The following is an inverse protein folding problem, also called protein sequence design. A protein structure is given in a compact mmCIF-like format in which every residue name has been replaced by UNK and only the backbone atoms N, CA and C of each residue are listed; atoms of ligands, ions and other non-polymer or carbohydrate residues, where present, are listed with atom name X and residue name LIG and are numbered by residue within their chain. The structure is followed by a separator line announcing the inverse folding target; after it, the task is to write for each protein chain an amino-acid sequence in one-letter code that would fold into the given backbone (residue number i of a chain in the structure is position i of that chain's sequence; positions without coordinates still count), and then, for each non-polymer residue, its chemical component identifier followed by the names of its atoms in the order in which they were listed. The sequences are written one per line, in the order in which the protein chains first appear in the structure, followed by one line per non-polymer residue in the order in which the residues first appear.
data_IF_690322255549
#
_entry.id   IF_690322255549
#
_cell.length_a   1.000
_cell.length_b   1.000
_cell.length_c   1.000
_cell.angle_alpha   90.00
_cell.angle_beta   90.00
_cell.angle_gamma   90.00
#
_symmetry.space_group_name_H-M   'P 1'
#
loop_
_entity.id
_entity.type
_entity.pdbx_description
1 polymer ?
#
# COMPACT_ATOMS: atom_id res chain seq x y z
N UNK A 1 -24.81 -2.28 13.64
CA UNK A 1 -23.38 -3.27 13.61
C UNK A 1 -21.94 -2.24 12.63
N UNK A 2 -20.93 -2.59 13.08
CA UNK A 2 -20.14 -1.98 12.13
C UNK A 2 -20.12 -2.60 10.52
N UNK A 3 -20.38 -2.50 9.42
CA UNK A 3 -20.36 -2.64 8.04
C UNK A 3 -18.81 -3.67 8.28
N UNK A 4 -18.89 -5.00 7.36
CA UNK A 4 -18.03 -5.11 7.05
C UNK A 4 -16.98 -4.69 6.05
N UNK A 5 -15.63 -4.53 7.17
CA UNK A 5 -14.46 -4.11 6.33
C UNK A 5 -14.31 -4.75 5.09
N UNK A 6 -14.29 -3.90 3.69
CA UNK A 6 -13.97 -4.17 2.62
C UNK A 6 -12.29 -4.53 2.25
N UNK A 7 -11.60 -3.47 2.63
CA UNK A 7 -10.44 -2.81 2.00
C UNK A 7 -9.58 -2.50 3.93
N UNK A 8 -8.41 -3.53 3.93
CA UNK A 8 -7.73 -2.52 4.65
C UNK A 8 -6.28 -1.83 3.83
N UNK A 9 -5.65 -0.51 4.06
CA UNK A 9 -4.76 0.03 3.57
C UNK A 9 -3.66 -0.03 4.79
N UNK A 10 -2.97 -0.07 4.25
CA UNK A 10 -1.50 -0.65 4.94
C UNK A 10 -0.26 0.32 4.83
N UNK A 11 -0.15 1.38 5.55
CA UNK A 11 0.93 2.17 5.24
C UNK A 11 2.49 2.09 6.12
N UNK A 12 3.27 1.63 5.81
CA UNK A 12 4.85 1.46 6.47
C UNK A 12 5.38 2.69 5.90
N UNK A 13 5.84 3.35 7.28
CA UNK A 13 6.43 4.80 7.66
C UNK A 13 7.68 4.70 8.40
N UNK A 14 8.72 5.07 7.95
CA UNK A 14 9.97 5.90 8.43
C UNK A 14 10.83 6.69 7.93
N UNK A 15 10.57 7.89 8.88
CA UNK A 15 11.29 9.06 8.67
C UNK A 15 10.76 9.85 7.44
N UNK A 16 9.17 10.16 7.14
CA UNK A 16 8.40 10.54 6.30
C UNK A 16 7.83 11.93 6.73
N UNK A 17 8.48 12.54 7.70
CA UNK A 17 7.48 13.91 8.32
C UNK A 17 7.19 14.64 7.55
N UNK A 18 7.73 15.08 6.52
CA UNK A 18 7.60 15.60 5.22
C UNK A 18 6.14 15.48 4.47
N UNK A 19 6.22 14.11 4.14
CA UNK A 19 5.33 13.59 3.30
C UNK A 19 3.97 12.77 3.89
N UNK A 20 4.18 12.12 5.21
CA UNK A 20 2.90 11.53 5.23
C UNK A 20 1.83 12.07 5.40
N UNK A 21 1.82 12.81 6.17
CA UNK A 21 0.32 13.96 5.71
C UNK A 21 0.05 14.08 4.37
N UNK A 22 0.46 14.32 3.37
CA UNK A 22 -0.08 14.06 2.27
C UNK A 22 -0.39 12.90 1.91
N UNK A 23 0.24 12.05 2.32
CA UNK A 23 -0.70 10.14 1.69
C UNK A 23 -1.91 10.22 3.00
N UNK A 24 -1.84 10.26 3.97
CA UNK A 24 -2.78 10.30 5.09
C UNK A 24 -4.18 10.79 4.12
N UNK A 25 -3.93 12.20 3.60
CA UNK A 25 -5.10 13.02 3.72
C UNK A 25 -5.74 12.73 1.98
N UNK A 26 -4.92 11.65 1.12
CA UNK A 26 -5.01 11.35 -0.08
C UNK A 26 -6.07 10.12 0.18
N UNK A 27 -6.46 9.70 1.41
CA UNK A 27 -7.34 8.27 1.73
C UNK A 27 -8.83 8.86 1.97
N UNK A 28 -9.31 8.60 1.27
CA UNK A 28 -11.04 8.57 1.61
C UNK A 28 -11.71 8.45 2.60
N UNK A 29 -12.35 8.91 3.88
CA UNK A 29 -12.50 8.17 5.29
C UNK A 29 -13.98 7.11 4.41
N UNK A 30 -14.20 6.23 4.80
CA UNK A 30 -15.42 5.55 4.48
C UNK A 30 -15.28 4.37 5.54
N UNK A 31 -16.72 3.99 6.09
CA UNK A 31 -16.92 2.58 7.01
C UNK A 31 -16.72 1.17 7.18
N UNK A 32 -16.57 1.13 5.77
CA UNK A 32 -16.28 -0.09 5.12
C UNK A 32 -14.30 -0.41 4.79
N UNK A 33 -13.19 1.07 4.84
CA UNK A 33 -12.06 1.14 4.65
C UNK A 33 -11.56 1.24 6.54
N UNK A 34 -10.83 0.59 5.98
CA UNK A 34 -9.72 0.64 7.80
C UNK A 34 -8.08 1.43 7.24
N UNK A 35 -7.42 2.02 7.94
CA UNK A 35 -6.29 2.66 7.47
C UNK A 35 -5.20 2.39 8.60
N UNK A 36 -3.90 1.78 8.35
CA UNK A 36 -3.44 0.71 9.42
C UNK A 36 -2.39 1.43 8.84
N UNK A 37 -1.41 2.43 9.71
CA UNK A 37 -0.11 2.98 9.37
C UNK A 37 1.03 1.87 10.65
N UNK A 38 1.97 1.77 9.98
CA UNK A 38 2.85 1.24 10.94
C UNK A 38 4.19 1.97 10.85
N UNK A 39 4.56 2.79 11.95
CA UNK A 39 5.89 3.32 12.45
C UNK A 39 6.87 2.53 12.55
N UNK A 40 8.09 2.35 11.70
CA UNK A 40 9.17 1.53 12.13
C UNK A 40 10.36 2.36 12.27
N UNK A 41 9.87 2.45 13.60
CA UNK A 41 11.05 3.49 14.34
C UNK A 41 11.44 4.56 14.00
N UNK A 42 10.81 5.64 13.51
CA UNK A 42 11.18 6.83 13.11
C UNK A 42 11.52 7.56 13.74
N UNK A 43 12.70 8.48 13.82
CA UNK A 43 13.39 9.31 14.56
C UNK A 43 13.18 10.81 14.32
N UNK A 44 12.19 10.89 13.35
CA UNK A 44 11.53 12.44 12.76
C UNK A 44 10.44 12.48 13.29
N UNK A 45 9.75 13.52 13.29
CA UNK A 45 8.53 14.29 13.31
C UNK A 45 7.37 13.55 13.08
N UNK A 46 7.54 11.99 12.14
CA UNK A 46 6.49 11.07 11.71
C UNK A 46 5.21 10.96 12.43
N UNK A 47 5.79 10.24 13.38
CA UNK A 47 4.94 9.80 14.37
C UNK A 47 3.70 11.14 14.99
N UNK A 48 4.43 12.21 15.15
CA UNK A 48 3.75 13.66 15.71
C UNK A 48 2.80 14.06 14.62
N UNK A 49 3.32 13.53 13.28
CA UNK A 49 2.03 13.78 12.56
C UNK A 49 1.36 12.96 12.28
N UNK A 50 1.57 11.87 12.46
CA UNK A 50 0.03 10.42 12.48
C UNK A 50 -0.48 10.92 13.44
N UNK A 51 -0.32 10.76 14.84
CA UNK A 51 -1.24 11.08 16.00
C UNK A 51 -1.84 12.06 15.98
N UNK A 52 -1.13 13.65 15.65
CA UNK A 52 -2.46 14.92 14.85
C UNK A 52 -3.48 14.12 13.88
N UNK A 53 -2.87 13.85 12.70
CA UNK A 53 -4.33 13.22 11.77
C UNK A 53 -4.94 12.00 12.77
N UNK A 54 -4.49 11.18 13.47
CA UNK A 54 -5.83 10.53 13.95
C UNK A 54 -6.53 11.71 14.86
N UNK A 55 -5.57 11.78 15.83
CA UNK A 55 -6.58 12.81 16.43
C UNK A 55 -7.45 13.56 16.10
N UNK A 56 -7.15 14.69 15.12
CA UNK A 56 -8.03 15.77 14.13
C UNK A 56 -8.68 15.44 13.09
N UNK A 57 -7.99 14.69 12.11
CA UNK A 57 -8.82 14.02 10.72
C UNK A 57 -9.59 12.54 10.81
N UNK A 58 -8.64 11.65 11.16
CA UNK A 58 -9.09 10.06 11.14
C UNK A 58 -9.23 9.60 12.67
N UNK A 59 -9.91 9.71 13.64
CA UNK A 59 -10.37 9.18 14.82
C UNK A 59 -9.80 7.79 14.89
N UNK A 60 -10.49 6.82 13.71
CA UNK A 60 -10.26 5.34 13.51
C UNK A 60 -8.81 4.58 12.73
N UNK A 61 -8.13 5.50 12.75
CA UNK A 61 -7.05 5.19 12.12
C UNK A 61 -6.00 4.11 13.51
N UNK A 62 -5.65 3.42 12.83
CA UNK A 62 -5.00 2.23 13.28
C UNK A 62 -3.47 2.36 13.42
N UNK A 63 -2.68 2.84 14.32
CA UNK A 63 -1.26 3.27 14.21
C UNK A 63 -0.67 2.30 15.11
N UNK A 64 0.34 1.48 14.96
CA UNK A 64 1.21 0.67 15.12
C UNK A 64 2.17 1.38 14.98
N UNK A 65 3.23 1.12 15.96
CA UNK A 65 4.62 2.40 16.99
C UNK A 65 5.43 1.15 16.96
N UNK A 66 6.70 1.01 16.25
CA UNK A 66 7.79 0.73 17.03
C UNK A 66 8.99 1.52 17.54
N UNK A 67 9.71 0.89 18.36
CA UNK A 67 11.19 2.31 18.77
C UNK A 67 12.22 1.84 17.81
N UNK A 68 12.25 0.78 16.92
CA UNK A 68 13.41 -0.03 16.49
C UNK A 68 13.25 0.00 14.74
N UNK A 69 13.46 0.72 13.66
CA UNK A 69 13.84 0.16 12.58
C UNK A 69 14.09 -1.30 12.16
N UNK A 70 12.70 -2.28 11.77
CA UNK A 70 13.21 -3.46 11.28
C UNK A 70 13.08 -3.65 9.71
N UNK A 71 12.42 -2.97 9.05
CA UNK A 71 12.37 -2.38 7.71
C UNK A 71 11.11 -2.73 7.23
N UNK A 72 11.07 -2.65 5.86
CA UNK A 72 9.70 -1.88 4.85
C UNK A 72 8.86 -3.46 4.83
N UNK A 73 9.51 -4.36 4.89
CA UNK A 73 8.85 -6.05 4.76
C UNK A 73 8.54 -6.27 6.22
N UNK A 74 8.86 -6.14 7.19
CA UNK A 74 8.57 -6.06 8.28
C UNK A 74 7.38 -5.17 8.75
N UNK A 75 7.02 -4.10 9.10
CA UNK A 75 6.61 -3.38 9.22
C UNK A 75 4.72 -3.72 8.13
N UNK A 76 5.33 -4.07 6.93
CA UNK A 76 4.10 -4.67 6.15
C UNK A 76 2.94 -5.87 6.33
N UNK A 77 4.23 -6.67 6.78
CA UNK A 77 4.20 -8.14 7.38
C UNK A 77 2.98 -7.43 8.59
N UNK A 78 3.32 -6.76 9.81
CA UNK A 78 2.54 -6.29 10.96
C UNK A 78 1.39 -6.11 10.48
N UNK A 79 1.32 -4.64 9.68
CA UNK A 79 0.11 -4.37 8.94
C UNK A 79 -0.88 -5.33 8.47
N UNK A 80 -0.13 -6.80 7.43
CA UNK A 80 -0.82 -7.80 7.17
C UNK A 80 -1.98 -8.65 8.40
N UNK A 81 -1.21 -8.77 9.73
CA UNK A 81 -1.07 -9.45 11.12
C UNK A 81 -2.80 -8.68 11.45
N UNK A 82 -2.65 -7.41 11.64
CA UNK A 82 -3.79 -6.63 12.21
C UNK A 82 -5.27 -6.51 11.43
N UNK A 83 -5.12 -6.36 9.76
CA UNK A 83 -5.74 -6.47 9.13
C UNK A 83 -6.76 -7.09 8.70
N UNK A 84 -8.59 -6.36 8.83
CA UNK A 84 -9.50 -6.95 8.87
C UNK A 84 -10.25 -7.39 7.24
N UNK A 85 -10.04 -6.42 6.39
CA UNK A 85 -9.93 -6.18 5.47
C UNK A 85 -10.34 -7.24 4.40
N UNK A 86 -11.45 -7.93 3.78
CA UNK A 86 -11.41 -8.82 2.73
C UNK A 86 -10.20 -8.93 1.54
N UNK A 87 -10.17 -7.19 1.34
CA UNK A 87 -8.94 -6.64 0.12
C UNK A 87 -7.80 -5.96 0.87
N UNK A 88 -6.68 -6.18 1.03
CA UNK A 88 -5.36 -4.97 1.40
C UNK A 88 -5.00 -4.80 0.15
N UNK A 89 -4.34 -3.14 0.59
CA UNK A 89 -3.67 -2.64 -0.23
C UNK A 89 -2.58 -1.87 0.23
N UNK A 90 -1.46 -1.73 -0.49
CA UNK A 90 -0.25 -1.18 0.69
C UNK A 90 0.23 0.38 -0.28
N UNK A 91 0.34 1.23 1.01
CA UNK A 91 0.32 2.52 -0.36
C UNK A 91 2.12 2.96 0.84
N UNK A 92 3.46 3.59 0.20
CA UNK A 92 3.94 4.13 0.57
C UNK A 92 3.78 5.38 0.78
N UNK A 93 4.77 5.71 2.46
CA UNK A 93 4.05 6.64 3.31
C UNK A 93 5.11 7.87 2.27
N UNK A 94 5.44 8.16 1.22
CA UNK A 94 5.87 9.08 0.35
C UNK A 94 5.43 9.25 -0.73
N UNK A 95 3.92 8.49 -0.57
CA UNK A 95 3.10 8.67 -2.01
C UNK A 95 1.89 8.93 -1.58
N UNK A 96 0.93 9.08 -3.20
CA UNK A 96 -0.52 9.43 -2.50
C UNK A 96 -1.60 8.99 -3.52
N UNK A 97 -2.60 8.52 -3.45
CA UNK A 97 -3.57 8.11 -3.72
C UNK A 97 -4.65 8.98 -4.75
N UNK A 98 -5.57 8.85 -5.62
CA UNK A 98 -6.37 9.72 -6.55
C UNK A 98 -7.74 9.01 -5.63
N UNK A 99 -8.59 9.77 -4.20
CA UNK A 99 -9.45 9.18 -3.67
C UNK A 99 -10.74 8.57 -4.57
N UNK A 100 -11.07 9.45 -5.18
CA UNK A 100 -12.24 8.61 -6.34
C UNK A 100 -12.24 8.09 -6.98
N UNK A 101 -10.84 8.01 -7.32
CA UNK A 101 -10.74 6.28 -8.12
C UNK A 101 -10.59 5.29 -7.48
N UNK A 102 -9.84 5.33 -6.01
CA UNK A 102 -9.88 4.55 -4.95
C UNK A 102 -11.37 4.05 -4.33
N UNK A 103 -12.61 4.94 -4.58
CA UNK A 103 -13.77 4.67 -4.41
C UNK A 103 -14.40 4.25 -5.20
N UNK A 104 -14.18 4.66 -6.20
CA UNK A 104 -14.59 3.28 -7.83
C UNK A 104 -14.07 2.36 -7.68
N UNK A 105 -12.68 2.25 -7.21
CA UNK A 105 -12.30 0.61 -6.88
C UNK A 105 -13.11 -0.55 -5.60
N UNK A 106 -12.69 0.36 -4.71
CA UNK A 106 -13.56 -0.35 -3.88
C UNK A 106 -15.14 -0.88 -3.91
N UNK A 107 -15.79 0.41 -4.33
CA UNK A 107 -17.53 0.05 -4.76
C UNK A 107 -17.37 -1.02 -5.88
N UNK A 108 -16.76 -1.40 -7.16
CA UNK A 108 -17.22 -2.12 -7.99
C UNK A 108 -16.71 -2.92 -8.46
N UNK A 109 -15.12 -2.74 -7.99
CA UNK A 109 -14.28 -4.14 -8.14
C UNK A 109 -13.93 -5.01 -6.68
N UNK A 110 -14.55 -4.80 -5.49
CA UNK A 110 -13.32 -5.42 -4.51
C UNK A 110 -14.71 -6.47 -4.20
N UNK A 111 -15.31 -7.33 -4.89
CA UNK A 111 -16.81 -7.66 -4.93
C UNK A 111 -16.34 -8.91 -4.22
N UNK A 112 -15.01 -9.67 -3.86
CA UNK A 112 -14.88 -11.61 -3.76
C UNK A 112 -14.52 -11.99 -5.19
N UNK A 113 -14.98 -11.08 -6.29
CA UNK A 113 -14.59 -12.00 -7.29
C UNK A 113 -13.50 -12.06 -8.29
N UNK A 114 -12.37 -11.50 -8.01
CA UNK A 114 -10.84 -11.30 -8.19
C UNK A 114 -9.83 -11.64 -7.06
N UNK A 115 -8.97 -12.50 -6.96
CA UNK A 115 -7.77 -12.73 -5.65
C UNK A 115 -7.32 -11.38 -5.87
N UNK A 116 -7.28 -10.70 -7.30
CA UNK A 116 -5.82 -9.67 -7.70
C UNK A 116 -6.68 -8.59 -8.74
N UNK A 117 -7.01 -7.59 -7.52
CA UNK A 117 -7.14 -6.14 -8.62
C UNK A 117 -6.17 -5.24 -8.95
N UNK A 118 -5.78 -5.13 -10.10
CA UNK A 118 -4.73 -4.48 -10.68
C UNK A 118 -5.18 -2.77 -11.01
N UNK A 119 -4.84 -1.99 -10.64
CA UNK A 119 -4.86 -0.18 -10.89
C UNK A 119 -3.56 0.27 -11.48
N UNK A 120 -3.41 1.31 -12.14
CA UNK A 120 -2.28 2.08 -13.24
C UNK A 120 -2.00 3.22 -12.02
N UNK A 121 -0.43 3.04 -12.21
CA UNK A 121 -0.18 4.46 -11.49
C UNK A 121 0.68 5.55 -12.30
N UNK A 122 0.87 6.56 -12.36
CA UNK A 122 2.08 8.07 -12.60
C UNK A 122 2.90 8.38 -11.80
N UNK A 123 4.36 8.84 -12.38
CA UNK A 123 4.69 9.47 -11.23
C UNK A 123 4.77 10.84 -12.00
N UNK A 124 5.77 11.81 -11.29
CA UNK A 124 5.84 13.25 -11.38
C UNK A 124 6.09 13.56 -12.83
N UNK A 125 6.63 12.71 -13.66
CA UNK A 125 6.52 13.31 -15.19
C UNK A 125 5.27 12.98 -15.93
N UNK A 126 4.63 12.64 -15.25
CA UNK A 126 3.12 11.63 -15.78
C UNK A 126 3.46 10.21 -16.56
N UNK A 127 4.30 10.28 -16.52
CA UNK A 127 4.67 8.62 -17.14
C UNK A 127 3.91 7.47 -16.18
N UNK A 128 2.69 7.10 -17.39
CA UNK A 128 1.65 6.14 -16.72
C UNK A 128 2.52 4.70 -16.97
N UNK A 129 2.27 3.82 -15.66
CA UNK A 129 2.62 2.48 -15.66
C UNK A 129 1.17 1.75 -16.02
N UNK A 130 1.07 1.18 -16.67
CA UNK A 130 -0.08 0.35 -16.97
C UNK A 130 0.52 -0.98 -16.83
N UNK A 131 -0.66 -1.44 -16.10
CA UNK A 131 -1.15 -3.02 -15.89
C UNK A 131 -2.04 -3.76 -16.67
N UNK A 132 -1.22 -4.96 -17.45
CA UNK A 132 -2.34 -5.58 -18.61
C UNK A 132 -1.66 -6.78 -18.22
N UNK A 133 -2.77 -7.82 -18.70
CA UNK A 133 -2.75 -9.20 -18.97
C UNK A 133 -1.50 -9.69 -19.41
N UNK A 134 -0.27 -8.90 -20.15
CA UNK A 134 0.99 -9.11 -20.84
C UNK A 134 2.16 -9.07 -19.67
N UNK A 135 1.91 -8.25 -19.17
CA UNK A 135 2.84 -7.37 -18.30
C UNK A 135 2.75 -7.80 -16.58
N UNK A 136 1.97 -8.12 -16.17
CA UNK A 136 1.80 -8.20 -14.58
C UNK A 136 2.35 -9.00 -13.99
N UNK A 137 2.88 -9.93 -14.41
CA UNK A 137 3.43 -11.08 -14.41
C UNK A 137 5.23 -10.84 -13.41
N UNK A 138 5.63 -9.69 -14.45
CA UNK A 138 7.04 -9.33 -14.38
C UNK A 138 7.24 -8.04 -13.39
N UNK A 139 6.28 -6.87 -13.95
CA UNK A 139 6.32 -5.47 -13.64
C UNK A 139 6.19 -4.99 -12.84
N UNK A 140 5.41 -5.67 -12.19
CA UNK A 140 4.18 -4.90 -10.98
C UNK A 140 4.45 -5.32 -9.54
N UNK A 141 4.66 -5.14 -8.54
CA UNK A 141 5.07 -5.26 -7.57
C UNK A 141 3.87 -5.30 -6.49
N UNK A 142 3.94 -3.66 -5.80
CA UNK A 142 2.89 -3.90 -4.89
C UNK A 142 1.25 -3.43 -5.53
N UNK A 143 1.31 -2.70 -6.77
CA UNK A 143 0.09 -1.58 -7.53
C UNK A 143 -1.08 -2.42 -7.36
N UNK A 144 -1.40 -3.33 -6.61
CA UNK A 144 -2.58 -3.68 -6.35
C UNK A 144 -3.58 -4.26 -5.59
N UNK A 145 -4.85 -4.36 -5.10
CA UNK A 145 -5.26 -5.14 -3.92
C UNK A 145 -5.49 -6.43 -4.24
N UNK A 146 -5.59 -7.44 -3.20
CA UNK A 146 -5.09 -8.39 -2.78
C UNK A 146 -5.77 -8.86 -1.85
N UNK A 147 -7.06 -9.49 -2.53
CA UNK A 147 -7.52 -10.26 -1.69
C UNK A 147 -6.82 -11.26 -0.29
N UNK A 148 -7.62 -10.94 0.83
CA UNK A 148 -6.91 -11.51 2.42
C UNK A 148 -6.76 -13.12 2.65
N UNK A 149 -7.97 -13.17 1.96
CA UNK A 149 -8.16 -15.28 1.86
C UNK A 149 -7.16 -15.59 1.19
N UNK A 150 -7.04 -15.16 -0.31
CA UNK A 150 -5.81 -15.55 -1.12
C UNK A 150 -4.30 -15.30 -0.94
N UNK A 151 -3.93 -14.63 0.09
CA UNK A 151 -2.77 -13.86 0.57
C UNK A 151 -2.46 -15.18 1.49
N UNK A 152 -3.01 -15.53 2.52
CA UNK A 152 -3.41 -16.36 3.56
C UNK A 152 -1.96 -16.29 3.96
N UNK A 153 -1.32 -17.51 4.49
CA UNK A 153 0.31 -17.17 4.99
C UNK A 153 1.33 -16.53 4.70
N UNK A 154 1.29 -16.11 3.39
CA UNK A 154 2.11 -15.63 2.21
C UNK A 154 2.88 -14.05 2.71
N UNK A 155 4.03 -14.10 3.05
CA UNK A 155 4.42 -12.49 3.53
C UNK A 155 5.51 -12.14 2.78
N UNK A 156 5.61 -10.90 2.98
CA UNK A 156 7.32 -10.00 2.44
C UNK A 156 8.12 -10.70 2.94
N UNK A 157 9.47 -11.14 2.79
CA UNK A 157 10.59 -11.85 3.08
C UNK A 157 11.25 -10.68 4.33
N UNK A 158 11.63 -10.58 5.58
CA UNK A 158 12.53 -9.87 6.16
C UNK A 158 13.52 -9.78 5.93
N UNK A 159 14.11 -8.58 6.35
CA UNK A 159 15.91 -8.58 5.72
C UNK A 159 16.23 -7.98 4.33
N UNK A 160 15.48 -8.52 3.52
CA UNK A 160 15.24 -7.83 2.11
C UNK A 160 15.80 -6.71 1.84
N UNK A 161 16.81 -6.03 1.07
CA UNK A 161 17.13 -4.60 0.91
C UNK A 161 16.19 -3.95 -0.21
N UNK A 162 15.93 -4.91 -0.75
CA UNK A 162 15.39 -4.61 -2.70
C UNK A 162 14.55 -5.80 -2.93
N UNK A 163 13.18 -5.17 -4.05
CA UNK A 163 12.53 -5.95 -4.83
C UNK A 163 11.82 -7.03 -3.52
N UNK A 164 11.44 -7.06 -2.07
CA UNK A 164 10.85 -7.39 -1.47
C UNK A 164 9.41 -7.59 -2.22
N UNK A 165 9.06 -6.83 -2.54
CA UNK A 165 7.53 -6.65 -3.26
C UNK A 165 7.14 -7.53 -4.62
N UNK A 166 8.06 -7.35 -5.40
CA UNK A 166 8.47 -8.20 -6.80
C UNK A 166 8.48 -10.00 -6.31
N UNK A 167 9.50 -10.23 -5.08
CA UNK A 167 9.42 -11.63 -4.48
C UNK A 167 8.15 -11.92 -4.57
N UNK A 168 7.14 -11.28 -3.12
CA UNK A 168 5.87 -11.26 -2.93
C UNK A 168 4.77 -11.58 -4.53
N UNK A 169 4.98 -10.88 -4.90
CA UNK A 169 3.99 -10.96 -6.13
C UNK A 169 4.53 -12.07 -6.86
N UNK A 170 5.88 -12.63 -7.67
CA UNK A 170 6.16 -14.03 -8.31
C UNK A 170 5.18 -14.89 -7.30
N UNK A 171 5.47 -15.44 -6.00
CA UNK A 171 4.92 -16.15 -5.26
C UNK A 171 3.73 -16.17 -5.51
N UNK A 172 2.78 -15.21 -5.38
CA UNK A 172 1.31 -14.98 -5.63
C UNK A 172 0.91 -15.52 -7.05
N UNK A 173 1.90 -15.02 -8.14
CA UNK A 173 1.68 -15.90 -9.71
C UNK A 173 1.40 -16.89 -9.45
N UNK A 174 2.23 -17.67 -9.00
CA UNK A 174 2.77 -19.60 -8.90
C UNK A 174 1.25 -19.55 -8.70
N UNK A 175 0.41 -19.32 -7.68
CA UNK A 175 -1.33 -20.16 -7.52
C UNK A 175 -2.12 -19.41 -8.47
N UNK A 176 -1.39 -19.06 -9.75
CA UNK A 176 -2.80 -18.51 -11.37
C UNK A 176 -3.92 -17.97 -10.78
N UNK A 177 -3.69 -16.61 -9.96
CA UNK A 177 -4.55 -16.10 -9.33
C UNK A 177 -5.87 -15.57 -10.39
N UNK A 178 -7.08 -15.11 -10.33
CA UNK A 178 -7.75 -14.77 -10.49
C UNK A 178 -7.94 -13.01 -10.68
N UNK A 179 -7.32 -12.18 -11.91
CA UNK A 179 -6.56 -11.13 -12.21
C UNK A 179 -8.17 -9.96 -12.70
N UNK A 180 -8.16 -8.90 -12.25
CA UNK A 180 -8.67 -7.79 -12.60
C UNK A 180 -8.26 -6.84 -13.39
N UNK A 181 -8.02 -5.48 -14.49
CA UNK A 181 -7.14 -4.77 -14.59
C UNK A 181 -8.40 -3.46 -14.87
N UNK A 182 -7.91 -2.49 -13.83
CA UNK A 182 -9.20 -1.55 -13.94
C UNK A 182 -9.23 -0.61 -15.01
N UNK A 183 -7.53 -0.47 -15.49
CA UNK A 183 -7.03 0.84 -16.05
C UNK A 183 -7.40 2.25 -15.88
N UNK A 184 -7.58 2.66 -14.73
CA UNK A 184 -7.65 3.44 -13.62
C UNK A 184 -6.49 4.08 -13.13
N UNK A 185 -5.92 5.08 -13.27
CA UNK A 185 -4.63 5.84 -12.77
C UNK A 185 -5.21 6.16 -10.93
N UNK A 186 -5.09 4.98 -10.32
CA UNK A 186 -5.05 5.49 -8.65
C UNK A 186 -4.46 5.91 -7.79
N UNK A 187 -2.53 5.82 -8.27
CA UNK A 187 -1.58 5.89 -7.53
C UNK A 187 -0.97 6.50 -7.78
N UNK A 188 -0.25 8.15 -7.35
CA UNK A 188 0.89 8.79 -7.84
C UNK A 188 2.34 8.78 -7.25
N UNK A 189 2.93 8.18 -8.09
CA UNK A 189 4.14 7.59 -7.32
C UNK A 189 5.27 9.05 -7.67
N UNK A 190 6.11 9.22 -6.25
CA UNK A 190 6.32 10.21 -5.99
C UNK A 190 8.30 10.08 -6.60
N UNK A 191 7.58 9.73 -7.11
CA UNK A 191 9.96 9.46 -8.18
C UNK A 191 9.93 10.56 -9.14
N UNK A 192 11.21 11.35 -9.76
CA UNK A 192 12.35 10.57 -8.61
C UNK A 192 12.20 11.54 -7.81
N UNK A 193 12.87 11.20 -6.40
CA UNK A 193 13.49 11.83 -4.87
C UNK A 193 14.42 11.49 -4.95
N UNK A 194 15.45 12.47 -3.89
CA UNK A 194 16.39 12.10 -3.68
C UNK A 194 16.35 11.49 -2.22
N UNK A 195 16.75 10.39 -2.11
CA UNK A 195 17.07 9.52 -0.78
C UNK A 195 15.85 8.35 -0.75
N UNK A 196 14.99 8.27 -2.19
CA UNK A 196 14.37 6.86 -2.58
C UNK A 196 15.07 5.59 -2.46
N UNK A 197 14.76 4.76 -1.77
CA UNK A 197 15.19 3.12 -2.16
C UNK A 197 15.44 2.91 -3.54
N UNK A 198 14.41 3.23 -4.14
CA UNK A 198 14.71 3.03 -6.04
C UNK A 198 15.89 3.68 -6.53
N UNK A 199 15.78 5.10 -5.94
CA UNK A 199 16.88 5.91 -6.50
C UNK A 199 18.42 5.44 -6.49
N UNK A 200 18.62 4.89 -5.20
CA UNK A 200 20.01 4.00 -4.89
C UNK A 200 19.98 2.57 -5.65
N UNK A 201 19.19 1.69 -6.07
CA UNK A 201 18.97 0.97 -6.69
C UNK A 201 19.43 1.25 -8.87
N UNK A 202 19.15 2.23 -9.17
CA UNK A 202 19.47 2.30 -10.26
C UNK A 202 21.08 2.62 -10.14
N UNK A 203 21.83 3.23 -9.38
CA UNK A 203 23.25 3.50 -9.76
C UNK A 203 24.22 2.12 -9.52
N UNK A 204 23.60 1.05 -9.70
CA UNK A 204 24.22 -0.62 -9.80
C UNK A 204 24.40 -1.20 -10.97
#
# INVERSE_FOLDING_TARGET
MKDKIKCSVIIPVYNQEKLITKCLKSIPLRDDVEVIVVNDGSTDKSIGYINNFKQFGNKDLIVIDYEENKGVSYARNKGIEVAKGDYLVFIDSDDYIYGDVFNKIVDNYLNGAYELVFYDLENNFKYRFVATQDNYTSKYGMFKFIKREFLGDMRFTEGMQYAEDKELHLKMMEKYPKCYFTNEIMYHYNYPRSGSLSAIGENR
#
